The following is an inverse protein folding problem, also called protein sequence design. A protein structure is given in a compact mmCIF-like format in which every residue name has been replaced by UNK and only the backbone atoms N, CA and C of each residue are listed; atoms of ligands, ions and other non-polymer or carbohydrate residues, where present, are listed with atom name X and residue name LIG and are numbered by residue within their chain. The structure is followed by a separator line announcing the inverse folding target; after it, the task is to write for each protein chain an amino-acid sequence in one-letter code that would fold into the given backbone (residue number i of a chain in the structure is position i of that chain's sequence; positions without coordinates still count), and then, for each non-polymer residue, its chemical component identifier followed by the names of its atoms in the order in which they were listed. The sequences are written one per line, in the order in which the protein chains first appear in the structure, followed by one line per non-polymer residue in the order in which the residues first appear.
data_IF_602442887422
#
_entry.id   IF_602442887422
#
_cell.length_a   1.000
_cell.length_b   1.000
_cell.length_c   1.000
_cell.angle_alpha   90.00
_cell.angle_beta   90.00
_cell.angle_gamma   90.00
#
_symmetry.space_group_name_H-M   'P 1'
#
loop_
_entity.id
_entity.type
_entity.pdbx_description
1 polymer ?
#
# COMPACT_ATOMS: atom_id res chain seq x y z
N UNK A 1 -72.40 26.52 -2.73
CA UNK A 1 -72.93 26.23 -4.07
C UNK A 1 -71.55 25.72 -4.99
N UNK A 2 -71.89 25.36 -6.03
CA UNK A 2 -70.83 24.56 -6.73
C UNK A 2 -70.21 25.35 -7.82
N UNK A 3 -69.10 24.54 -8.63
CA UNK A 3 -68.93 23.24 -9.10
C UNK A 3 -67.45 22.75 -9.21
N UNK A 4 -66.77 22.17 -9.09
CA UNK A 4 -66.67 20.86 -10.35
C UNK A 4 -66.17 20.77 -11.49
N UNK A 5 -65.31 20.24 -11.71
CA UNK A 5 -64.89 19.41 -12.90
C UNK A 5 -63.28 18.49 -12.57
N UNK A 6 -62.74 17.63 -13.20
CA UNK A 6 -63.39 16.18 -13.61
C UNK A 6 -62.35 15.44 -14.00
N UNK A 7 -62.45 13.88 -13.58
CA UNK A 7 -61.73 12.83 -13.61
C UNK A 7 -61.20 12.59 -14.69
N UNK A 8 -59.90 11.95 -15.24
CA UNK A 8 -59.96 10.64 -16.11
C UNK A 8 -58.86 9.92 -15.46
N UNK A 9 -58.89 8.82 -14.92
CA UNK A 9 -57.83 8.04 -15.03
C UNK A 9 -57.56 6.97 -16.10
N UNK A 10 -55.80 6.49 -16.33
CA UNK A 10 -55.89 5.53 -17.10
C UNK A 10 -54.95 4.79 -16.40
N UNK A 11 -54.99 3.13 -16.28
CA UNK A 11 -53.94 2.02 -15.50
C UNK A 11 -53.05 0.98 -16.90
N UNK A 12 -52.39 0.93 -16.97
CA UNK A 12 -51.42 -0.24 -17.28
C UNK A 12 -50.12 -0.52 -17.21
N UNK A 13 -49.57 -0.88 -15.85
CA UNK A 13 -49.09 -2.26 -16.19
C UNK A 13 -48.36 -2.77 -17.16
N UNK A 14 -47.19 -3.28 -16.68
CA UNK A 14 -46.23 -4.29 -16.74
C UNK A 14 -44.76 -4.33 -18.28
N UNK A 15 -43.91 -5.08 -17.32
CA UNK A 15 -42.90 -5.89 -18.54
C UNK A 15 -41.54 -4.72 -19.11
N UNK A 16 -40.81 -4.80 -18.50
CA UNK A 16 -39.47 -5.35 -18.90
C UNK A 16 -39.41 -6.28 -19.94
N UNK A 17 -38.28 -6.09 -20.58
CA UNK A 17 -36.88 -6.78 -20.12
C UNK A 17 -35.59 -6.16 -20.23
N UNK A 18 -34.81 -5.97 -19.70
CA UNK A 18 -33.09 -6.13 -19.51
C UNK A 18 -32.58 -6.38 -21.03
N UNK A 19 -32.11 -5.73 -21.51
CA UNK A 19 -31.27 -6.68 -23.09
C UNK A 19 -29.39 -6.34 -22.27
N UNK A 20 -29.23 -7.00 -21.60
CA UNK A 20 -27.20 -7.37 -21.43
C UNK A 20 -26.82 -8.75 -22.62
N UNK A 21 -25.95 -8.47 -23.19
CA UNK A 21 -25.24 -9.11 -23.96
C UNK A 21 -24.90 -10.30 -23.13
N UNK A 22 -25.06 -11.60 -23.59
CA UNK A 22 -24.47 -13.04 -22.75
C UNK A 22 -23.59 -13.15 -23.55
N UNK A 23 -22.73 -13.75 -22.56
CA UNK A 23 -21.15 -13.90 -23.43
C UNK A 23 -21.17 -15.90 -23.91
N UNK A 24 -20.65 -15.63 -25.05
CA UNK A 24 -20.79 -16.89 -25.69
C UNK A 24 -20.06 -18.00 -25.60
N UNK A 25 -20.94 -19.44 -25.13
CA UNK A 25 -19.66 -20.44 -24.28
C UNK A 25 -19.11 -21.20 -25.96
N UNK A 26 -18.11 -21.49 -25.87
CA UNK A 26 -17.36 -21.89 -26.60
C UNK A 26 -16.43 -22.63 -25.77
N UNK A 27 -16.47 -23.72 -25.61
CA UNK A 27 -15.46 -25.24 -25.84
C UNK A 27 -14.39 -25.48 -26.81
N UNK A 28 -12.83 -24.95 -25.88
CA UNK A 28 -11.38 -25.03 -27.21
C UNK A 28 -11.52 -26.92 -27.38
N UNK A 29 -11.57 -27.13 -27.82
CA UNK A 29 -10.68 -28.62 -28.73
C UNK A 29 -9.16 -28.86 -28.33
N UNK A 30 -8.33 -29.90 -27.87
CA UNK A 30 -7.31 -29.76 -27.41
C UNK A 30 -6.41 -30.13 -28.95
N UNK A 31 -5.45 -28.78 -29.01
CA UNK A 31 -4.74 -28.66 -29.98
C UNK A 31 -2.99 -29.05 -29.49
N UNK A 32 -2.69 -30.32 -29.86
CA UNK A 32 -1.27 -30.73 -29.41
C UNK A 32 -0.18 -29.36 -30.49
N UNK A 33 0.58 -28.57 -29.74
CA UNK A 33 1.43 -28.31 -29.99
C UNK A 33 2.72 -28.49 -29.25
N UNK A 34 3.98 -29.14 -30.12
CA UNK A 34 5.35 -29.29 -29.09
C UNK A 34 5.79 -27.94 -28.81
N UNK A 35 6.52 -28.07 -27.68
CA UNK A 35 7.28 -27.13 -27.13
C UNK A 35 8.87 -26.40 -28.19
N UNK A 36 8.87 -25.53 -28.33
CA UNK A 36 10.73 -25.58 -28.96
C UNK A 36 11.55 -25.68 -28.09
N UNK A 37 12.59 -25.91 -28.42
CA UNK A 37 14.02 -26.16 -28.03
C UNK A 37 14.94 -25.26 -27.20
N UNK A 38 15.64 -25.54 -26.51
CA UNK A 38 16.48 -24.31 -25.49
C UNK A 38 17.31 -23.92 -26.62
N UNK A 39 18.30 -22.53 -26.44
CA UNK A 39 19.01 -22.02 -27.42
C UNK A 39 20.09 -22.52 -26.89
N UNK A 40 21.19 -22.44 -27.98
CA UNK A 40 22.65 -23.56 -27.63
C UNK A 40 23.67 -22.74 -26.71
N UNK A 41 24.17 -23.38 -26.18
CA UNK A 41 25.15 -23.18 -24.66
C UNK A 41 26.62 -22.01 -24.90
N UNK A 42 26.58 -20.87 -24.78
CA UNK A 42 27.64 -20.11 -24.49
C UNK A 42 28.90 -21.05 -24.36
N UNK A 43 29.41 -21.95 -25.25
CA UNK A 43 31.17 -22.61 -24.87
C UNK A 43 31.44 -22.87 -26.14
N UNK A 44 31.90 -21.87 -26.89
CA UNK A 44 33.35 -22.16 -27.79
C UNK A 44 33.13 -20.36 -28.22
N UNK A 45 34.34 -20.05 -28.20
CA UNK A 45 35.20 -18.92 -28.07
C UNK A 45 36.61 -19.04 -29.34
N UNK A 46 36.66 -19.22 -30.46
CA UNK A 46 37.83 -19.39 -30.55
C UNK A 46 38.97 -18.51 -30.50
N UNK A 47 40.12 -18.90 -29.52
CA UNK A 47 40.92 -17.91 -29.45
C UNK A 47 42.18 -17.58 -30.81
N UNK A 48 42.38 -15.89 -31.01
CA UNK A 48 43.19 -15.97 -32.00
C UNK A 48 44.49 -15.28 -31.42
N UNK A 49 45.34 -15.61 -32.49
CA UNK A 49 46.86 -15.82 -32.04
C UNK A 49 46.80 -14.19 -32.11
N UNK A 50 48.48 -13.80 -31.04
CA UNK A 50 49.16 -12.72 -31.67
C UNK A 50 50.31 -12.34 -32.39
N UNK A 51 50.67 -11.30 -32.89
CA UNK A 51 51.50 -11.46 -33.35
C UNK A 51 52.35 -10.19 -33.26
N UNK A 52 53.63 -9.99 -32.25
CA UNK A 52 54.58 -9.76 -31.91
C UNK A 52 55.28 -8.98 -33.24
N UNK A 53 55.89 -7.96 -33.46
CA UNK A 53 56.86 -7.03 -33.48
C UNK A 53 57.28 -6.08 -34.67
N UNK A 54 57.93 -5.63 -33.52
CA UNK A 54 58.97 -4.01 -33.63
C UNK A 54 59.07 -3.50 -35.10
N UNK A 55 58.32 -1.77 -34.10
CA UNK A 55 59.48 -0.57 -34.54
C UNK A 55 58.85 0.84 -33.94
N UNK A 56 59.13 1.72 -33.62
CA UNK A 56 60.68 2.15 -33.66
C UNK A 56 61.11 3.68 -33.65
N UNK A 57 61.82 3.88 -32.60
CA UNK A 57 62.20 5.53 -32.58
C UNK A 57 60.55 6.36 -32.50
N UNK A 58 60.56 7.53 -31.83
CA UNK A 58 61.76 8.66 -30.73
C UNK A 58 60.61 9.41 -29.97
N UNK A 59 60.66 9.77 -28.87
CA UNK A 59 59.60 10.43 -27.74
C UNK A 59 59.34 11.94 -28.31
N UNK A 60 58.41 12.64 -28.39
CA UNK A 60 58.03 13.89 -28.67
C UNK A 60 57.37 14.42 -27.37
N UNK A 61 57.95 14.87 -26.61
CA UNK A 61 57.15 15.63 -25.16
C UNK A 61 56.45 17.03 -25.51
N UNK A 62 54.56 16.58 -25.57
CA UNK A 62 54.07 18.01 -25.52
C UNK A 62 54.54 19.32 -24.72
N UNK A 63 54.62 20.17 -25.42
CA UNK A 63 54.52 22.04 -24.88
C UNK A 63 53.01 22.08 -23.86
N UNK A 64 53.03 22.66 -22.81
CA UNK A 64 51.65 22.97 -22.48
C UNK A 64 51.04 24.15 -22.97
N UNK A 65 50.01 24.25 -23.42
CA UNK A 65 49.08 25.53 -24.40
C UNK A 65 48.24 25.90 -22.60
N UNK A 66 47.87 27.11 -22.86
CA UNK A 66 47.13 27.62 -22.25
C UNK A 66 45.77 26.99 -21.53
N UNK A 67 45.43 27.28 -20.26
CA UNK A 67 44.44 26.29 -19.53
C UNK A 67 43.29 27.21 -19.82
N UNK A 68 42.20 27.05 -20.82
CA UNK A 68 40.82 27.39 -20.66
C UNK A 68 40.22 26.45 -19.64
N UNK A 69 39.84 27.20 -18.75
CA UNK A 69 39.39 26.91 -17.57
C UNK A 69 37.65 26.52 -18.39
N UNK A 70 37.78 25.04 -18.29
CA UNK A 70 36.09 24.18 -17.69
C UNK A 70 36.29 24.61 -16.18
N UNK A 71 35.45 26.02 -16.10
CA UNK A 71 35.04 25.84 -14.82
C UNK A 71 33.43 24.85 -14.47
N UNK A 72 34.03 23.61 -13.93
CA UNK A 72 32.95 22.27 -13.95
C UNK A 72 31.80 22.60 -13.41
N UNK A 73 31.19 23.16 -14.29
CA UNK A 73 29.45 23.26 -13.93
C UNK A 73 29.33 21.88 -13.34
N UNK A 74 28.89 22.43 -11.92
CA UNK A 74 28.58 20.84 -10.87
C UNK A 74 27.37 21.17 -10.76
N UNK A 75 26.37 20.30 -11.61
CA UNK A 75 25.28 19.67 -12.15
C UNK A 75 25.27 19.05 -10.56
N UNK A 76 24.68 20.03 -10.24
CA UNK A 76 23.75 18.78 -8.76
C UNK A 76 22.88 17.81 -9.48
N UNK A 77 23.11 16.60 -9.40
CA UNK A 77 22.41 15.52 -10.16
C UNK A 77 21.01 15.62 -8.98
N UNK A 78 20.24 16.44 -8.92
CA UNK A 78 19.04 16.27 -8.07
C UNK A 78 18.09 14.93 -8.54
N UNK A 79 17.95 13.87 -8.20
CA UNK A 79 17.79 12.44 -8.54
C UNK A 79 16.54 12.93 -9.25
N UNK A 80 16.78 12.28 -11.15
CA UNK A 80 15.46 13.02 -11.47
C UNK A 80 13.82 11.79 -11.16
N UNK A 81 13.16 12.43 -10.85
CA UNK A 81 12.28 11.54 -10.14
C UNK A 81 10.95 11.02 -11.60
N UNK A 82 11.82 11.55 -12.62
CA UNK A 82 11.10 10.81 -13.47
C UNK A 82 11.71 9.49 -13.87
N UNK A 83 13.02 9.74 -14.07
CA UNK A 83 13.72 8.85 -14.39
C UNK A 83 13.70 7.09 -13.34
N UNK A 84 13.73 7.62 -11.58
CA UNK A 84 13.11 7.02 -10.76
C UNK A 84 12.09 5.77 -11.35
N UNK A 85 10.82 7.04 -11.13
CA UNK A 85 9.54 6.27 -11.80
C UNK A 85 9.60 5.34 -12.69
N UNK A 86 10.15 5.67 -13.69
CA UNK A 86 10.19 5.03 -15.19
C UNK A 86 11.07 3.64 -14.94
N UNK A 87 12.15 3.86 -14.12
CA UNK A 87 13.09 2.38 -13.47
C UNK A 87 12.46 1.22 -12.45
N UNK A 88 11.39 2.12 -11.85
CA UNK A 88 10.18 1.34 -10.71
C UNK A 88 9.77 1.00 -11.65
N UNK A 89 8.78 1.46 -12.33
CA UNK A 89 7.62 0.68 -14.20
C UNK A 89 8.36 -0.35 -14.53
N UNK A 90 9.54 -0.23 -15.19
CA UNK A 90 10.64 -0.76 -15.53
C UNK A 90 10.59 -2.44 -14.90
N UNK A 91 10.38 -2.33 -13.48
CA UNK A 91 10.52 -3.65 -12.66
C UNK A 91 9.29 -4.14 -12.73
N UNK A 92 8.04 -3.58 -13.27
CA UNK A 92 6.33 -4.28 -13.07
C UNK A 92 5.79 -3.51 -11.75
N UNK A 93 6.71 -2.40 -11.21
CA UNK A 93 5.81 -1.79 -10.55
C UNK A 93 5.09 -0.77 -10.70
N UNK A 94 3.67 -0.47 -10.45
CA UNK A 94 2.71 0.33 -10.73
C UNK A 94 3.11 1.82 -9.76
N UNK A 95 3.35 2.62 -10.49
CA UNK A 95 3.79 3.82 -10.06
C UNK A 95 2.47 4.92 -10.23
N UNK A 96 2.64 6.00 -8.83
CA UNK A 96 1.77 7.45 -9.11
C UNK A 96 2.18 8.56 -8.66
N UNK A 97 2.34 9.34 -8.62
CA UNK A 97 2.72 11.08 -8.01
C UNK A 97 2.10 11.07 -7.01
N UNK A 98 3.37 11.66 -6.06
CA UNK A 98 3.22 12.11 -4.52
C UNK A 98 3.14 13.72 -4.42
N UNK A 99 2.58 14.68 -3.51
CA UNK A 99 2.67 15.86 -3.67
C UNK A 99 4.16 16.42 -3.73
N UNK A 100 4.93 17.22 -3.97
CA UNK A 100 6.36 17.15 -3.49
C UNK A 100 6.43 17.32 -1.98
N UNK A 101 7.40 17.08 -1.74
CA UNK A 101 8.21 17.06 -0.09
C UNK A 101 7.16 16.23 0.93
N UNK A 102 6.72 15.48 0.48
CA UNK A 102 5.30 14.61 1.08
C UNK A 102 5.32 13.00 1.12
N UNK A 103 4.39 12.48 1.74
CA UNK A 103 4.39 10.88 1.40
C UNK A 103 2.56 10.88 0.88
N UNK A 104 1.69 12.07 0.84
CA UNK A 104 0.69 11.96 0.35
C UNK A 104 0.26 11.77 -1.27
N UNK A 105 -0.84 10.94 -1.73
CA UNK A 105 -0.84 10.91 -3.24
C UNK A 105 -1.47 12.25 -3.83
N UNK A 106 -1.17 12.90 -4.80
CA UNK A 106 -0.99 13.87 -5.90
C UNK A 106 -2.80 13.91 -6.81
N UNK A 107 -3.12 12.63 -7.28
CA UNK A 107 -4.21 11.98 -7.12
C UNK A 107 -5.44 11.30 -6.83
N UNK A 108 -6.60 11.48 -6.89
CA UNK A 108 -7.62 10.74 -6.45
C UNK A 108 -7.53 9.51 -7.19
N UNK A 109 -7.88 8.21 -6.25
CA UNK A 109 -8.26 7.08 -6.67
C UNK A 109 -7.14 6.51 -6.93
N UNK A 110 -5.78 6.42 -6.35
CA UNK A 110 -4.21 6.04 -6.75
C UNK A 110 -4.23 5.09 -7.09
N UNK A 111 -4.86 3.95 -6.33
CA UNK A 111 -4.60 2.54 -6.44
C UNK A 111 -4.90 1.80 -8.10
N UNK A 112 -5.98 2.12 -8.42
CA UNK A 112 -6.81 2.32 -9.62
C UNK A 112 -5.96 3.16 -10.70
N UNK A 113 -5.09 4.15 -10.87
CA UNK A 113 -4.81 4.94 -11.59
C UNK A 113 -3.09 5.01 -11.65
N UNK A 114 -2.27 4.07 -10.97
CA UNK A 114 -0.96 3.68 -10.54
C UNK A 114 -0.96 3.06 -11.97
N UNK A 115 0.22 3.40 -12.64
CA UNK A 115 0.96 2.53 -14.14
C UNK A 115 1.95 2.21 -14.02
N UNK A 116 2.54 1.01 -14.76
CA UNK A 116 3.57 1.06 -15.52
C UNK A 116 4.22 1.55 -16.96
N UNK A 117 2.60 1.66 -17.53
CA UNK A 117 2.76 2.73 -18.72
C UNK A 117 3.51 4.05 -18.87
N UNK A 118 4.59 4.26 -19.48
CA UNK A 118 5.83 5.16 -19.22
C UNK A 118 4.92 6.12 -20.21
N UNK A 119 4.12 6.41 -21.13
CA UNK A 119 3.04 7.32 -21.55
C UNK A 119 2.74 8.08 -20.63
N UNK A 120 1.89 7.51 -19.30
CA UNK A 120 0.97 8.36 -18.28
C UNK A 120 2.30 8.54 -17.07
N UNK A 121 3.34 7.76 -17.00
CA UNK A 121 4.29 8.51 -16.23
C UNK A 121 5.48 9.43 -16.89
N UNK A 122 5.37 9.85 -17.79
CA UNK A 122 5.96 10.60 -18.92
C UNK A 122 4.86 11.78 -18.66
N UNK A 123 3.84 11.52 -18.77
CA UNK A 123 2.74 12.88 -18.57
C UNK A 123 2.57 13.54 -17.01
N UNK A 124 2.84 12.76 -16.07
CA UNK A 124 2.47 13.35 -14.52
C UNK A 124 4.36 14.30 -14.37
N UNK A 125 5.04 13.69 -15.28
CA UNK A 125 6.49 14.54 -15.09
C UNK A 125 7.19 15.05 -16.04
N UNK A 126 5.58 15.52 -16.35
CA UNK A 126 6.14 17.10 -17.36
C UNK A 126 6.49 18.28 -17.13
N UNK A 127 7.47 19.38 -17.64
CA UNK A 127 7.58 20.53 -17.28
C UNK A 127 8.34 20.53 -15.45
N UNK A 128 9.10 19.69 -15.41
CA UNK A 128 10.02 19.56 -14.74
C UNK A 128 9.29 19.42 -13.14
N UNK A 129 8.21 18.62 -13.10
CA UNK A 129 7.18 18.39 -12.27
C UNK A 129 8.00 17.59 -10.67
N UNK A 130 8.34 18.25 -9.62
CA UNK A 130 9.06 17.72 -8.37
C UNK A 130 8.20 16.45 -7.66
N UNK A 131 7.36 15.63 -8.29
CA UNK A 131 6.48 14.86 -7.70
C UNK A 131 7.23 13.82 -7.11
N UNK A 132 7.29 13.34 -5.56
CA UNK A 132 7.78 12.18 -5.15
C UNK A 132 7.06 11.27 -5.53
N UNK A 133 7.60 9.86 -5.26
CA UNK A 133 6.95 8.34 -5.97
C UNK A 133 6.36 7.51 -5.29
N UNK A 134 5.05 6.99 -5.43
CA UNK A 134 4.47 6.27 -4.86
C UNK A 134 4.26 5.26 -5.92
N UNK A 135 4.72 3.91 -5.07
CA UNK A 135 4.56 2.64 -5.53
C UNK A 135 3.58 1.88 -5.08
N UNK A 136 2.23 0.73 -5.51
CA UNK A 136 1.81 -0.13 -4.73
C UNK A 136 2.11 -0.73 -4.70
N UNK A 137 1.51 -1.40 -3.49
CA UNK A 137 1.76 -3.10 -3.12
C UNK A 137 0.95 -3.99 -2.74
N UNK A 138 1.23 -5.03 -2.88
CA UNK A 138 0.22 -6.58 -2.80
C UNK A 138 0.10 -7.18 -3.76
N UNK A 139 -0.75 -8.21 -3.92
CA UNK A 139 -0.82 -9.05 -5.63
C UNK A 139 -0.76 -8.37 -6.98
N UNK A 140 -1.31 -7.06 -6.68
CA UNK A 140 -1.22 -6.54 -7.97
C UNK A 140 -0.20 -5.67 -8.77
N UNK A 141 0.66 -5.36 -7.57
CA UNK A 141 2.58 -4.95 -8.00
C UNK A 141 3.38 -5.98 -7.52
N UNK A 142 3.17 -7.49 -7.83
CA UNK A 142 3.58 -8.44 -7.28
C UNK A 142 5.06 -8.25 -6.03
N UNK A 143 4.88 -7.33 -5.33
CA UNK A 143 5.86 -6.82 -4.54
C UNK A 143 5.07 -6.19 -3.20
N UNK A 144 5.50 -6.90 -1.99
CA UNK A 144 5.72 -6.41 -0.89
C UNK A 144 6.65 -5.82 0.07
N UNK A 145 6.55 -5.01 0.93
CA UNK A 145 7.75 -4.32 1.76
C UNK A 145 7.87 -4.89 3.21
N UNK A 146 8.81 -5.38 3.52
CA UNK A 146 8.87 -4.91 5.33
C UNK A 146 9.68 -3.59 5.44
N UNK A 147 8.70 -3.08 6.08
CA UNK A 147 9.38 -1.34 6.39
C UNK A 147 9.74 -1.36 8.11
N UNK A 148 11.01 -1.66 8.65
CA UNK A 148 12.15 -1.34 9.32
C UNK A 148 11.99 0.26 9.81
N UNK A 149 11.34 0.32 10.89
CA UNK A 149 11.61 1.86 11.42
C UNK A 149 12.61 1.77 12.68
N UNK A 150 13.55 2.11 12.42
CA UNK A 150 14.48 2.44 13.47
C UNK A 150 14.20 2.77 14.72
N UNK A 151 13.33 4.24 14.87
CA UNK A 151 13.20 4.67 16.42
C UNK A 151 12.57 3.36 17.23
N UNK A 152 11.30 3.34 16.88
CA UNK A 152 10.30 2.16 16.81
C UNK A 152 10.75 0.93 17.36
N UNK A 153 11.89 0.23 16.73
CA UNK A 153 12.46 -1.52 16.89
C UNK A 153 13.13 -1.00 18.59
N UNK A 154 12.92 -2.55 19.26
CA UNK A 154 13.61 -2.49 20.31
C UNK A 154 14.60 -3.58 20.99
N UNK A 155 15.75 -3.35 20.86
CA UNK A 155 16.45 -1.38 21.43
C UNK A 155 16.64 -1.02 19.69
N UNK A 156 17.00 0.54 19.94
CA UNK A 156 16.65 1.20 18.62
C UNK A 156 18.07 1.44 18.23
N UNK A 157 17.68 1.35 17.30
CA UNK A 157 19.19 0.72 15.80
C UNK A 157 19.43 1.86 14.74
N UNK A 158 20.49 1.83 15.05
CA UNK A 158 21.37 3.11 14.39
C UNK A 158 21.27 2.52 12.88
N UNK A 159 21.89 1.40 13.14
CA UNK A 159 22.71 0.84 11.89
C UNK A 159 21.89 -0.33 10.88
N UNK A 160 21.98 -0.55 9.96
CA UNK A 160 21.13 -1.56 9.07
C UNK A 160 21.05 -2.95 9.03
N UNK A 161 22.61 -3.19 9.60
CA UNK A 161 23.08 -4.51 9.94
C UNK A 161 22.28 -4.97 11.26
N UNK A 162 22.33 -4.29 12.07
CA UNK A 162 21.88 -4.39 13.58
C UNK A 162 20.18 -4.81 13.30
N UNK A 163 19.77 -3.75 12.53
CA UNK A 163 18.32 -4.07 12.56
C UNK A 163 18.02 -5.12 11.34
N UNK A 164 18.63 -5.48 10.58
CA UNK A 164 18.36 -6.37 10.21
C UNK A 164 18.60 -8.24 11.06
N UNK A 165 19.78 -8.29 11.76
CA UNK A 165 20.06 -8.84 11.99
C UNK A 165 18.71 -9.56 13.70
N UNK A 166 18.37 -7.98 14.24
CA UNK A 166 17.28 -7.95 15.09
C UNK A 166 16.11 -8.77 14.57
N UNK A 167 16.08 -8.15 13.32
CA UNK A 167 14.74 -8.39 12.66
C UNK A 167 14.83 -10.49 11.97
N UNK A 168 15.86 -10.43 12.03
CA UNK A 168 16.40 -12.27 11.58
C UNK A 168 15.82 -12.88 12.76
N UNK A 169 16.44 -12.81 13.58
CA UNK A 169 15.76 -13.29 15.19
C UNK A 169 14.86 -12.89 15.49
N UNK A 170 14.39 -11.60 15.06
CA UNK A 170 12.82 -11.41 15.66
C UNK A 170 11.38 -12.31 14.94
N UNK A 171 12.18 -12.50 13.60
CA UNK A 171 11.30 -13.75 13.01
C UNK A 171 11.15 -15.19 13.01
N UNK A 172 12.67 -15.29 13.39
CA UNK A 172 13.19 -17.11 13.91
C UNK A 172 13.31 -17.83 12.57
N UNK A 173 13.86 -17.22 11.70
CA UNK A 173 14.11 -17.50 10.00
C UNK A 173 14.52 -16.29 9.09
N UNK A 174 15.32 -16.99 8.20
CA UNK A 174 16.69 -16.62 7.38
C UNK A 174 15.86 -15.07 7.06
N UNK A 175 16.27 -14.16 6.82
CA UNK A 175 16.14 -13.15 5.72
C UNK A 175 16.74 -13.52 4.35
N UNK A 176 16.38 -13.15 3.17
CA UNK A 176 17.29 -13.18 2.18
C UNK A 176 18.35 -11.63 2.16
N UNK A 177 19.27 -11.73 1.08
CA UNK A 177 19.23 -10.23 0.77
C UNK A 177 18.75 -9.92 -0.06
N UNK A 178 17.56 -8.77 -0.61
CA UNK A 178 17.32 -8.34 -1.09
C UNK A 178 17.42 -7.05 -1.33
N UNK A 179 16.87 -6.17 -2.39
CA UNK A 179 16.34 -4.78 -3.17
C UNK A 179 16.19 -3.84 -1.61
N UNK A 180 17.18 -3.45 -1.09
CA UNK A 180 17.29 -2.60 0.24
C UNK A 180 16.92 -0.90 0.36
N UNK A 181 15.61 -0.33 0.39
CA UNK A 181 16.31 1.19 0.23
C UNK A 181 16.24 1.76 1.67
N UNK A 182 16.86 2.83 2.00
CA UNK A 182 17.00 3.10 3.42
C UNK A 182 15.91 4.54 3.32
N UNK A 183 15.56 4.78 4.42
CA UNK A 183 14.39 5.72 4.29
C UNK A 183 14.72 6.71 5.20
N UNK A 184 14.06 8.04 5.82
CA UNK A 184 14.29 8.75 6.45
C UNK A 184 14.42 8.37 8.50
N UNK A 185 13.73 7.65 8.36
CA UNK A 185 13.16 6.79 9.50
C UNK A 185 13.53 5.16 9.44
N UNK A 186 14.71 4.56 8.97
CA UNK A 186 14.82 3.05 8.89
C UNK A 186 15.29 2.69 7.29
N UNK A 187 14.79 1.59 6.94
CA UNK A 187 14.85 0.72 5.67
C UNK A 187 13.68 -0.07 5.48
N UNK A 188 12.95 0.12 3.97
CA UNK A 188 12.67 -0.51 3.78
C UNK A 188 12.95 -2.05 2.89
N UNK A 189 12.89 -3.08 3.15
CA UNK A 189 13.24 -4.44 2.13
C UNK A 189 11.93 -5.09 1.52
N UNK A 190 12.12 -4.92 -0.12
CA UNK A 190 11.83 -5.38 -0.89
C UNK A 190 11.49 -6.40 -1.16
N UNK A 191 10.16 -7.35 -1.28
CA UNK A 191 9.94 -8.86 -1.60
C UNK A 191 8.71 -9.03 -2.78
N UNK A 192 9.16 -10.13 -3.27
CA UNK A 192 7.83 -10.68 -4.18
C UNK A 192 6.89 -11.23 -3.79
N UNK A 193 5.95 -10.75 -3.69
CA UNK A 193 4.20 -10.77 -2.70
C UNK A 193 4.24 -11.95 -3.64
N UNK A 194 3.74 -13.13 -2.37
CA UNK A 194 2.97 -14.63 -2.50
C UNK A 194 2.11 -14.62 -3.90
N UNK A 195 1.96 -15.43 -4.45
CA UNK A 195 1.01 -15.83 -5.79
C UNK A 195 -0.26 -16.63 -4.83
N UNK A 196 -1.27 -15.69 -5.21
CA UNK A 196 -2.99 -16.14 -5.40
C UNK A 196 -2.81 -15.92 -3.41
N UNK A 197 -2.05 -15.68 -2.27
CA UNK A 197 -2.07 -15.10 -1.37
C UNK A 197 -2.08 -13.83 -0.94
N UNK A 198 -3.40 -12.89 -0.83
CA UNK A 198 -3.66 -11.61 -0.51
C UNK A 198 -2.85 -11.36 1.57
N UNK A 199 -1.96 -10.91 1.54
CA UNK A 199 -1.11 -10.23 2.51
C UNK A 199 -1.71 -8.22 2.71
N UNK A 200 -2.43 -8.18 3.39
CA UNK A 200 -2.67 -6.99 3.97
C UNK A 200 -1.57 -6.40 4.51
N UNK A 201 -1.31 -4.64 4.18
CA UNK A 201 -0.52 -4.23 5.16
C UNK A 201 -0.82 -4.17 6.33
N UNK A 202 0.46 -4.14 7.65
CA UNK A 202 0.54 -4.41 8.39
C UNK A 202 0.77 -3.64 9.43
N UNK A 203 0.63 -2.89 10.98
CA UNK A 203 1.71 -2.24 11.56
C UNK A 203 2.32 -3.12 12.73
N UNK A 204 3.22 -3.15 13.06
CA UNK A 204 3.96 -4.03 14.22
C UNK A 204 4.07 -5.19 14.27
N UNK A 205 3.25 -5.80 13.22
CA UNK A 205 2.74 -7.26 13.68
C UNK A 205 3.54 -8.28 13.48
N UNK A 206 5.26 -7.92 13.12
CA UNK A 206 6.08 -8.56 13.33
C UNK A 206 7.30 -8.06 14.11
N UNK A 207 6.86 -7.50 15.12
CA UNK A 207 7.77 -6.55 16.00
C UNK A 207 7.74 -5.01 16.51
N UNK A 208 7.97 -5.04 17.43
CA UNK A 208 7.75 -3.60 17.37
C UNK A 208 8.65 -2.64 16.32
N UNK A 209 8.26 -1.33 15.62
CA UNK A 209 9.13 -0.85 14.77
C UNK A 209 9.21 -2.09 13.19
N UNK A 210 7.89 -2.53 13.22
CA UNK A 210 8.54 -3.79 11.81
C UNK A 210 7.30 -3.54 11.69
N UNK A 211 6.79 -2.90 10.43
CA UNK A 211 5.33 -2.65 9.85
C UNK A 211 5.38 -3.43 8.34
N UNK A 212 4.38 -4.00 7.76
CA UNK A 212 4.14 -4.69 6.34
C UNK A 212 3.65 -3.92 5.33
N UNK A 213 4.08 -3.57 4.07
CA UNK A 213 2.82 -3.02 3.52
C UNK A 213 2.64 -4.16 2.05
N UNK A 214 1.18 -4.24 1.61
CA UNK A 214 1.01 -5.45 1.00
C UNK A 214 -0.36 -4.57 0.18
N UNK A 215 -1.34 -5.90 0.29
CA UNK A 215 -2.74 -5.22 -0.54
C UNK A 215 -3.20 -4.11 0.39
N UNK A 216 -3.38 -3.02 -0.72
CA UNK A 216 -4.21 -1.88 -0.03
C UNK A 216 -2.88 -0.66 0.33
N UNK A 217 -1.97 -1.11 0.09
CA UNK A 217 -0.87 0.04 0.61
C UNK A 217 0.22 0.28 -0.50
N UNK A 218 0.73 1.07 -0.24
CA UNK A 218 1.98 2.17 -1.59
C UNK A 218 3.01 1.89 -0.11
N UNK A 219 4.18 2.33 -1.09
CA UNK A 219 5.79 2.50 -0.13
C UNK A 219 5.70 3.94 -1.32
N UNK A 220 6.88 5.08 -0.47
CA UNK A 220 7.74 5.70 -1.13
C UNK A 220 8.59 5.25 -1.88
N UNK A 221 9.03 5.90 -2.99
CA UNK A 221 10.11 4.94 -3.66
C UNK A 221 10.93 6.01 -3.74
N UNK A 222 12.64 5.06 -4.15
CA UNK A 222 14.23 6.05 -3.87
C UNK A 222 14.02 7.06 -4.89
N UNK A 223 14.67 8.11 -4.85
CA UNK A 223 14.93 9.13 -5.03
C UNK A 223 13.69 10.17 -4.62
N UNK A 224 13.12 9.67 -3.90
CA UNK A 224 12.16 11.04 -3.87
C UNK A 224 12.45 11.42 -1.99
N UNK A 225 12.08 12.92 -1.76
CA UNK A 225 12.41 13.76 -1.07
C UNK A 225 11.60 13.93 0.05
N UNK A 226 11.24 13.62 1.41
CA UNK A 226 10.74 14.36 2.38
C UNK A 226 10.69 15.78 3.35
N UNK A 227 10.26 15.98 3.84
CA UNK A 227 10.72 17.24 4.85
C UNK A 227 11.78 16.69 5.97
N UNK A 228 11.32 15.06 6.34
CA UNK A 228 12.35 14.51 7.25
C UNK A 228 13.57 13.60 6.55
N UNK A 229 13.66 14.14 5.54
CA UNK A 229 15.20 13.47 4.76
C UNK A 229 14.86 12.80 3.33
N UNK A 230 15.48 12.13 2.24
CA UNK A 230 15.77 11.13 1.17
C UNK A 230 15.11 9.62 1.66
N UNK A 231 14.79 8.94 0.39
CA UNK A 231 14.55 8.01 0.14
C UNK A 231 15.83 7.19 -0.64
N UNK A 232 16.90 6.77 -0.47
CA UNK A 232 18.04 6.12 -1.35
C UNK A 232 18.26 4.87 -1.20
N UNK A 233 18.39 4.25 -2.36
CA UNK A 233 18.94 2.68 -2.72
C UNK A 233 19.94 2.36 -1.80
N UNK A 234 19.83 1.33 -0.63
CA UNK A 234 21.04 1.13 0.24
C UNK A 234 21.59 -0.45 -0.36
N UNK A 235 21.19 -0.59 -0.57
CA UNK A 235 21.68 -2.19 -1.48
C UNK A 235 20.79 -2.72 -2.88
N UNK A 236 21.49 -2.74 -3.88
CA UNK A 236 21.33 -3.25 -5.43
C UNK A 236 21.35 -4.72 -5.72
N UNK A 237 20.33 -5.34 -5.00
CA UNK A 237 20.04 -6.84 -5.28
C UNK A 237 19.08 -7.03 -5.99
N UNK A 238 19.13 -8.13 -6.41
CA UNK A 238 17.70 -8.80 -6.83
C UNK A 238 16.61 -8.64 -5.66
N UNK A 239 15.25 -8.75 -6.53
CA UNK A 239 13.81 -8.84 -4.94
C UNK A 239 14.16 -10.28 -5.01
N UNK A 240 14.19 -10.57 -4.04
CA UNK A 240 14.29 -11.63 -2.79
C UNK A 240 12.67 -12.50 -3.08
N UNK A 241 12.11 -13.44 -3.09
CA UNK A 241 10.82 -14.50 -2.80
C UNK A 241 10.54 -13.92 -1.14
N UNK A 242 9.25 -13.54 -0.55
CA UNK A 242 9.00 -12.73 0.48
C UNK A 242 9.43 -14.53 1.61
N UNK A 243 9.68 -14.79 2.60
CA UNK A 243 10.02 -16.04 2.79
C UNK A 243 8.57 -16.47 3.69
N UNK A 244 8.99 -18.14 3.50
CA UNK A 244 7.65 -19.07 3.87
C UNK A 244 7.48 -18.33 5.47
N UNK A 245 8.11 -18.22 6.33
CA UNK A 245 7.87 -17.57 7.28
C UNK A 245 7.19 -16.62 7.76
N UNK A 246 7.44 -15.47 6.92
CA UNK A 246 6.97 -13.61 7.00
C UNK A 246 5.62 -13.93 6.98
N UNK A 247 5.55 -14.90 5.43
CA UNK A 247 4.13 -15.30 4.80
C UNK A 247 3.24 -15.69 6.26
N UNK A 248 3.75 -16.50 6.50
CA UNK A 248 2.98 -17.03 8.11
C UNK A 248 2.77 -16.40 8.61
N UNK A 249 3.72 -15.58 9.17
CA UNK A 249 3.13 -14.36 10.21
C UNK A 249 2.39 -13.58 10.09
N UNK A 250 2.40 -13.09 8.78
CA UNK A 250 1.67 -12.03 8.22
C UNK A 250 0.63 -12.55 7.75
N UNK A 251 -0.26 -13.79 7.38
CA UNK A 251 -1.37 -14.43 7.59
C UNK A 251 -2.19 -14.15 8.78
N UNK A 252 -3.01 -13.49 8.78
CA UNK A 252 -4.48 -13.75 9.73
C UNK A 252 -4.70 -15.06 10.38
N UNK A 253 -4.86 -15.15 11.26
CA UNK A 253 -5.57 -16.73 12.29
C UNK A 253 -6.56 -16.56 11.06
N UNK A 254 -7.07 -18.18 11.02
CA UNK A 254 -8.55 -17.98 10.59
C UNK A 254 -9.45 -17.86 11.34
N UNK A 255 -10.82 -16.36 10.98
CA UNK A 255 -11.40 -16.45 11.98
C UNK A 255 -12.19 -17.10 12.62
N UNK A 256 -12.09 -17.07 14.12
CA UNK A 256 -13.10 -18.29 15.23
C UNK A 256 -13.93 -18.22 14.35
N UNK A 257 -14.91 -19.58 13.95
CA UNK A 257 -16.16 -19.75 14.12
C UNK A 257 -16.76 -18.50 15.15
N UNK A 258 -17.89 -18.55 14.65
CA UNK A 258 -19.10 -17.65 15.80
C UNK A 258 -19.58 -18.93 16.67
N UNK A 259 -18.80 -18.70 17.88
CA UNK A 259 -19.76 -19.28 18.86
C UNK A 259 -20.88 -19.07 18.81
N UNK A 260 -21.53 -20.17 18.48
CA UNK A 260 -23.26 -19.92 18.28
C UNK A 260 -23.43 -20.23 20.01
N UNK A 261 -23.00 -18.83 20.71
CA UNK A 261 -24.10 -19.20 22.02
C UNK A 261 -25.85 -18.90 21.26
N UNK A 262 -26.34 -19.92 22.48
CA UNK A 262 -27.77 -19.44 22.13
C UNK A 262 -28.54 -17.99 21.42
N UNK A 263 -29.19 -17.74 20.94
CA UNK A 263 -29.87 -16.22 20.42
C UNK A 263 -30.08 -15.82 21.62
N UNK A 264 -29.62 -14.96 22.57
CA UNK A 264 -30.12 -14.66 23.96
C UNK A 264 -30.93 -13.28 22.95
N UNK A 265 -32.65 -13.14 23.17
CA UNK A 265 -33.16 -12.55 22.85
C UNK A 265 -32.49 -10.55 23.27
N UNK A 266 -32.14 -10.00 22.82
CA UNK A 266 -31.57 -8.62 23.26
C UNK A 266 -32.72 -7.53 22.85
N UNK A 267 -33.34 -7.03 23.93
CA UNK A 267 -33.57 -5.63 24.19
C UNK A 267 -32.73 -4.44 23.56
N UNK A 268 -34.00 -3.17 24.10
CA UNK A 268 -32.85 -1.91 23.74
C UNK A 268 -31.80 -1.65 24.68
N UNK A 269 -32.15 -2.39 25.33
CA UNK A 269 -31.02 -2.00 26.65
C UNK A 269 -29.52 -2.71 26.37
N UNK A 270 -29.76 -3.98 25.30
CA UNK A 270 -28.48 -4.33 24.52
C UNK A 270 -27.49 -3.63 23.78
N UNK A 271 -28.82 -2.75 23.02
CA UNK A 271 -27.78 -1.48 21.79
C UNK A 271 -27.31 -0.71 22.60
N UNK A 272 -28.11 -0.27 23.91
CA UNK A 272 -26.95 1.01 24.76
C UNK A 272 -25.79 0.46 25.06
N UNK A 273 -26.12 -0.43 26.12
CA UNK A 273 -24.90 -1.32 26.96
C UNK A 273 -23.31 -1.75 25.56
N UNK A 274 -24.00 -2.34 24.12
CA UNK A 274 -22.94 -1.86 23.09
C UNK A 274 -22.51 -0.68 22.63
N UNK A 275 -23.00 0.16 22.67
CA UNK A 275 -22.79 1.93 22.66
C UNK A 275 -21.98 2.02 23.26
N UNK A 276 -22.09 2.39 24.91
CA UNK A 276 -21.50 2.37 26.01
C UNK A 276 -20.34 1.66 25.87
N UNK A 277 -19.94 -0.01 25.42
CA UNK A 277 -18.91 -0.36 25.73
C UNK A 277 -17.77 -0.11 24.18
N UNK A 278 -18.42 -0.08 23.01
CA UNK A 278 -17.55 0.54 22.27
C UNK A 278 -17.26 2.27 22.76
N UNK A 279 -17.74 3.21 23.00
CA UNK A 279 -17.64 4.27 23.33
C UNK A 279 -16.14 4.73 24.20
N UNK A 280 -16.73 3.50 25.65
CA UNK A 280 -15.24 3.50 26.62
C UNK A 280 -14.14 2.70 25.79
N UNK A 281 -13.81 2.30 24.70
CA UNK A 281 -13.15 1.72 24.62
C UNK A 281 -12.43 2.66 23.43
N UNK A 282 -12.68 3.52 23.05
CA UNK A 282 -12.56 4.93 21.79
C UNK A 282 -12.17 5.58 23.33
N UNK A 283 -12.67 5.71 24.09
CA UNK A 283 -12.09 7.00 25.53
C UNK A 283 -11.44 5.94 26.11
N UNK A 284 -10.77 5.21 26.62
CA UNK A 284 -9.54 4.26 27.06
C UNK A 284 -8.28 3.99 26.19
N UNK A 285 -8.81 4.40 24.93
CA UNK A 285 -7.49 4.08 23.58
C UNK A 285 -6.16 4.96 23.98
N UNK A 286 -5.08 3.63 23.98
CA UNK A 286 -4.14 4.16 24.50
C UNK A 286 -2.98 5.57 23.44
N UNK A 287 -2.20 6.20 23.49
CA UNK A 287 -1.07 6.97 22.32
C UNK A 287 -0.57 5.55 21.28
N UNK A 288 -0.95 6.29 19.86
CA UNK A 288 -0.81 5.92 18.56
C UNK A 288 -2.16 4.76 18.41
N UNK A 289 -2.73 4.35 19.11
CA UNK A 289 -3.73 3.32 18.73
C UNK A 289 -5.04 4.26 18.48
N UNK A 290 -5.54 5.05 18.93
CA UNK A 290 -6.81 6.23 19.14
C UNK A 290 -7.24 6.05 17.55
N UNK A 291 -7.22 6.44 16.70
CA UNK A 291 -7.51 6.30 15.47
C UNK A 291 -8.03 5.10 14.71
N UNK A 292 -7.38 4.02 14.87
CA UNK A 292 -7.37 2.72 14.48
C UNK A 292 -8.59 2.24 15.37
N UNK A 293 -8.38 2.42 16.73
CA UNK A 293 -9.85 2.18 17.52
C UNK A 293 -11.10 2.72 17.59
N UNK A 294 -10.92 4.50 17.13
CA UNK A 294 -12.53 5.05 16.90
C UNK A 294 -12.56 4.49 15.11
N UNK A 295 -11.93 3.78 14.39
CA UNK A 295 -12.11 3.31 13.30
C UNK A 295 -12.62 2.16 13.41
N UNK A 296 -12.37 0.90 14.32
CA UNK A 296 -12.99 -0.15 14.77
C UNK A 296 -14.15 -0.44 15.44
N UNK A 297 -14.60 0.29 16.21
CA UNK A 297 -15.76 0.74 16.95
C UNK A 297 -16.69 1.81 16.64
N UNK A 298 -16.18 2.26 14.79
CA UNK A 298 -17.59 2.87 14.05
C UNK A 298 -17.72 1.61 13.11
N UNK A 299 -16.77 0.51 12.93
CA UNK A 299 -16.82 -0.17 11.93
C UNK A 299 -18.35 -1.41 12.83
N UNK A 300 -18.11 -1.16 13.99
CA UNK A 300 -18.80 -2.31 15.06
C UNK A 300 -20.21 -1.46 14.85
N UNK A 301 -20.76 -0.23 15.55
CA UNK A 301 -21.78 0.42 15.59
C UNK A 301 -22.54 0.47 13.87
N UNK A 302 -21.64 0.61 13.05
CA UNK A 302 -22.11 0.81 11.48
C UNK A 302 -22.92 -0.39 11.33
N UNK A 303 -22.74 -1.83 11.58
CA UNK A 303 -23.30 -2.75 11.36
C UNK A 303 -24.49 -2.63 12.01
N UNK A 304 -24.47 -2.22 12.95
CA UNK A 304 -25.82 -2.40 13.59
C UNK A 304 -26.81 -0.68 12.80
N UNK A 305 -26.44 -0.27 12.88
CA UNK A 305 -26.83 1.40 11.99
C UNK A 305 -27.47 0.12 10.74
N UNK A 306 -26.22 -0.04 9.92
CA UNK A 306 -26.73 -0.43 8.71
C UNK A 306 -27.86 -1.83 9.02
N UNK A 307 -27.98 -2.57 9.94
CA UNK A 307 -29.40 -3.17 10.15
C UNK A 307 -30.69 -2.53 10.67
N UNK A 308 -30.82 -1.00 11.01
CA UNK A 308 -31.30 -0.36 11.57
C UNK A 308 -31.82 -0.24 12.86
N UNK A 309 -31.03 -1.04 13.76
CA UNK A 309 -31.05 -0.99 15.10
C UNK A 309 -30.56 -0.24 15.89
N UNK A 310 -30.08 1.15 15.41
CA UNK A 310 -29.15 2.02 16.07
C UNK A 310 -29.04 3.13 15.43
N UNK A 311 -29.76 4.31 15.24
CA UNK A 311 -29.89 5.59 14.24
C UNK A 311 -28.12 6.21 13.96
N UNK A 312 -27.94 6.42 12.69
CA UNK A 312 -26.27 6.82 12.47
C UNK A 312 -25.96 7.89 13.26
N UNK A 313 -27.25 8.50 13.48
CA UNK A 313 -26.81 10.32 14.53
C UNK A 313 -26.48 9.61 15.91
N UNK A 314 -27.05 8.79 16.64
CA UNK A 314 -26.95 8.30 17.96
C UNK A 314 -25.32 7.79 17.85
N UNK A 315 -25.07 6.90 17.31
CA UNK A 315 -23.88 5.89 16.69
C UNK A 315 -22.73 6.89 16.87
N UNK A 316 -22.86 8.31 16.09
CA UNK A 316 -21.85 9.21 15.76
C UNK A 316 -21.94 10.05 16.70
N UNK A 317 -22.85 10.81 17.56
CA UNK A 317 -22.42 11.05 18.61
C UNK A 317 -22.06 10.70 19.95
N UNK A 318 -21.59 9.36 20.18
CA UNK A 318 -21.55 8.78 21.34
C UNK A 318 -19.83 8.14 21.28
N UNK A 319 -19.67 7.64 19.64
CA UNK A 319 -18.20 7.49 19.31
C UNK A 319 -17.08 9.39 19.06
N UNK A 320 -18.08 10.56 18.86
CA UNK A 320 -17.54 11.81 19.19
C UNK A 320 -17.09 12.28 19.94
N UNK A 321 -18.12 12.04 21.19
CA UNK A 321 -17.82 12.49 22.83
C UNK A 321 -17.30 11.53 23.21
N UNK A 322 -16.78 10.13 23.13
CA UNK A 322 -15.86 9.76 23.55
C UNK A 322 -14.34 9.52 22.85
N UNK A 323 -14.45 10.19 21.59
CA UNK A 323 -12.68 10.92 21.22
C UNK A 323 -12.63 12.07 21.92
N UNK A 324 -13.29 13.14 22.00
CA UNK A 324 -12.95 14.32 22.63
C UNK A 324 -11.70 14.47 23.08
N UNK A 325 -11.83 13.18 24.73
CA UNK A 325 -10.86 13.01 25.85
C UNK A 325 -9.30 12.61 25.36
N UNK A 326 -9.41 12.86 23.56
CA UNK A 326 -7.56 12.10 23.09
C UNK A 326 -7.66 14.07 22.21
N UNK A 327 -8.19 14.87 21.82
CA UNK A 327 -7.88 15.74 21.20
C UNK A 327 -7.31 16.50 21.62
N UNK A 328 -6.13 16.80 20.74
CA UNK A 328 -4.94 18.00 20.67
C UNK A 328 -3.70 17.04 21.49
N UNK A 329 -4.18 16.11 21.91
CA UNK A 329 -3.01 14.73 22.51
C UNK A 329 -2.33 13.98 21.78
N UNK A 330 -1.00 14.02 21.44
CA UNK A 330 0.15 13.62 20.47
C UNK A 330 -0.87 13.70 19.00
N UNK A 331 -1.09 15.13 18.57
CA UNK A 331 -1.20 15.28 17.30
C UNK A 331 -2.86 14.79 17.04
N UNK A 332 -3.76 14.32 17.65
CA UNK A 332 -4.80 13.63 17.41
C UNK A 332 -5.70 14.66 17.13
N UNK A 333 -6.90 14.97 16.13
CA UNK A 333 -7.63 15.84 15.77
C UNK A 333 -8.83 15.44 15.52
N UNK A 334 -10.13 16.34 16.19
CA UNK A 334 -11.53 16.12 16.07
C UNK A 334 -11.60 15.74 14.29
N UNK A 335 -10.89 16.48 13.17
CA UNK A 335 -10.98 16.07 11.55
C UNK A 335 -10.76 14.66 11.62
N UNK A 336 -9.64 14.16 12.62
CA UNK A 336 -9.43 12.31 12.10
C UNK A 336 -9.94 11.85 12.69
N UNK A 337 -10.51 11.89 14.16
CA UNK A 337 -12.07 11.12 14.55
C UNK A 337 -12.82 11.38 13.77
N UNK A 338 -13.93 12.57 13.20
CA UNK A 338 -14.96 12.60 12.73
C UNK A 338 -14.49 11.57 11.19
N UNK A 339 -13.14 11.52 10.60
CA UNK A 339 -12.96 10.96 9.24
C UNK A 339 -13.19 9.34 9.40
N UNK A 340 -12.57 8.90 10.73
CA UNK A 340 -12.12 7.46 11.49
C UNK A 340 -13.76 7.25 11.19
N UNK A 341 -14.56 7.80 11.98
CA UNK A 341 -16.21 7.96 12.23
C UNK A 341 -16.67 7.62 11.18
N UNK A 342 -16.65 8.40 10.06
CA UNK A 342 -17.60 8.12 9.00
C UNK A 342 -16.93 7.15 7.80
N UNK A 343 -15.89 7.06 7.61
CA UNK A 343 -15.24 6.00 7.10
C UNK A 343 -15.73 4.82 7.56
N UNK A 344 -16.11 4.61 8.41
CA UNK A 344 -16.20 3.47 9.56
C UNK A 344 -17.81 3.07 9.25
N UNK A 345 -18.76 3.94 9.59
CA UNK A 345 -20.27 3.55 8.99
C UNK A 345 -20.26 3.57 7.49
N UNK A 346 -19.17 4.52 6.66
CA UNK A 346 -19.39 4.27 5.83
C UNK A 346 -19.13 2.69 4.90
N UNK A 347 -18.08 2.58 5.52
CA UNK A 347 -17.78 1.09 4.95
C UNK A 347 -18.52 0.05 5.41
N UNK A 348 -19.18 0.01 6.85
CA UNK A 348 -20.59 -0.67 7.03
C UNK A 348 -21.72 -1.12 6.24
N UNK A 349 -22.07 0.35 5.89
CA UNK A 349 -22.95 0.35 4.92
C UNK A 349 -24.24 -0.38 4.40
N UNK A 350 -23.33 -1.88 3.74
CA UNK A 350 -23.48 -2.72 3.21
C UNK A 350 -23.53 -4.23 3.58
N UNK A 351 -23.55 -3.96 5.37
CA UNK A 351 -22.91 -4.78 5.98
C UNK A 351 -23.79 -5.40 7.23
N UNK A 352 -24.65 -5.79 7.43
CA UNK A 352 -25.84 -4.92 8.03
C UNK A 352 -25.49 -6.73 9.28
N UNK A 353 -25.59 -6.21 11.07
CA UNK A 353 -25.63 -6.90 11.95
C UNK A 353 -26.94 -7.25 12.06
N UNK A 354 -28.04 -7.65 12.44
CA UNK A 354 -29.31 -7.93 12.79
C UNK A 354 -28.66 -8.24 14.27
N UNK A 355 -29.88 -7.55 15.22
CA UNK A 355 -29.80 -8.73 16.49
C UNK A 355 -31.05 -9.54 16.38
N UNK A 356 -30.87 -10.52 17.76
CA UNK A 356 -32.18 -11.54 17.59
C UNK A 356 -33.59 -10.54 18.38
N UNK A 357 -34.58 -10.21 18.08
CA UNK A 357 -35.49 -9.68 18.48
C UNK A 357 -36.32 -10.49 19.21
N UNK A 358 -37.47 -10.20 19.54
CA UNK A 358 -38.78 -11.08 20.23
C UNK A 358 -40.48 -11.19 19.41
#
# INVERSE_FOLDING_TARGET
MPATCGSCARSATSSSPSNWPQPANSTPTPSTSTPPSPPPNPTNWPLRPDPLSRAGTTPCTPRPGPAIGVEGLVVSSEPNLRAAALAAAARGWPVFPLRPGTKTPAINRWPNRASTDSTHINRWWRHGTSFNIGVVTGTAARLHVVDLDSQHMQPTVAQFEDALAQFTEQVAGAVPTTFTVATPAGWHLYFHAPYRRRLRSTIGRLGPGIDSRGDGGYIVAPGSRTATGHYRVLRHAPVAPLPTRLIALLTPPPPTPPVIAPAMVHGPEYVSAVVAGEADRVARAAPGARNVTVFRSALRLGRLVAAGEISKSHARAALIEAARTHVGIDGFTDAEADRAIDNGLRYTAHRPRHLPHH
#
